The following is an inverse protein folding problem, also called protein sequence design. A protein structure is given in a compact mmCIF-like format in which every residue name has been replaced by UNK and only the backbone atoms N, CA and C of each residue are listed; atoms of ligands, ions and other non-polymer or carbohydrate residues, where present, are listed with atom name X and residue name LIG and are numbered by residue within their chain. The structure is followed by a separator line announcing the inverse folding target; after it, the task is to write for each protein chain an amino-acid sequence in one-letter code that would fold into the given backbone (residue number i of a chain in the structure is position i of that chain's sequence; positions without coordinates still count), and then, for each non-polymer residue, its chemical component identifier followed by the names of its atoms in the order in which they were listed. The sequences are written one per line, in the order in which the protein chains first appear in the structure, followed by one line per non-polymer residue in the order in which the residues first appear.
data_IF_896041116973
#
_entry.id   IF_896041116973
#
_cell.length_a   1.000
_cell.length_b   1.000
_cell.length_c   1.000
_cell.angle_alpha   90.00
_cell.angle_beta   90.00
_cell.angle_gamma   90.00
#
_symmetry.space_group_name_H-M   'P 1'
#
loop_
_entity.id
_entity.type
_entity.pdbx_description
1 polymer ?
#
# COMPACT_ATOMS: atom_id res chain seq x y z
N UNK A 1 -22.01 -33.37 -41.35
CA UNK A 1 -21.92 -33.14 -40.18
C UNK A 1 -23.48 -32.37 -39.64
N UNK A 2 -24.30 -33.17 -39.32
CA UNK A 2 -25.82 -32.69 -38.85
C UNK A 2 -25.63 -32.57 -37.79
N UNK A 3 -25.57 -31.75 -36.94
CA UNK A 3 -25.72 -30.88 -35.39
C UNK A 3 -26.83 -31.96 -34.84
N UNK A 4 -26.10 -32.58 -33.76
CA UNK A 4 -27.79 -33.00 -33.01
C UNK A 4 -28.73 -31.68 -32.62
N UNK A 5 -29.61 -32.26 -33.34
CA UNK A 5 -31.29 -31.32 -33.90
C UNK A 5 -31.71 -32.02 -31.98
N UNK A 6 -31.91 -30.90 -31.74
CA UNK A 6 -32.74 -30.70 -30.41
C UNK A 6 -34.34 -31.16 -30.79
N UNK A 7 -34.40 -31.95 -30.84
CA UNK A 7 -35.62 -32.98 -30.91
C UNK A 7 -37.12 -31.97 -29.78
N UNK A 8 -38.41 -32.33 -30.28
CA UNK A 8 -39.79 -31.55 -29.68
C UNK A 8 -40.29 -32.88 -30.14
N UNK A 9 -41.04 -33.48 -29.08
CA UNK A 9 -42.05 -33.91 -29.10
C UNK A 9 -43.61 -33.67 -29.95
N UNK A 10 -44.45 -33.78 -30.50
CA UNK A 10 -45.82 -33.39 -31.19
C UNK A 10 -46.88 -33.56 -29.96
N UNK A 11 -46.92 -32.38 -29.50
CA UNK A 11 -48.09 -31.84 -28.95
C UNK A 11 -49.16 -33.15 -29.26
N UNK A 12 -49.56 -33.06 -30.59
CA UNK A 12 -50.61 -33.94 -30.90
C UNK A 12 -50.56 -35.46 -30.90
N UNK A 13 -49.52 -35.88 -31.69
CA UNK A 13 -49.71 -37.77 -31.99
C UNK A 13 -48.28 -37.81 -30.94
N UNK A 14 -47.71 -37.37 -30.25
CA UNK A 14 -46.43 -37.89 -29.67
C UNK A 14 -44.86 -38.22 -30.55
N UNK A 15 -44.85 -37.93 -31.21
CA UNK A 15 -43.59 -38.24 -32.67
C UNK A 15 -43.00 -37.08 -31.92
N UNK A 16 -41.63 -37.76 -32.16
CA UNK A 16 -40.07 -37.02 -31.98
C UNK A 16 -40.56 -36.38 -33.27
N UNK A 17 -39.85 -35.04 -33.76
CA UNK A 17 -39.79 -34.07 -34.52
C UNK A 17 -38.86 -32.80 -34.55
N UNK A 18 -38.10 -32.57 -35.39
CA UNK A 18 -36.97 -31.60 -35.01
C UNK A 18 -37.63 -30.42 -35.15
N UNK A 19 -36.81 -29.50 -33.79
CA UNK A 19 -37.71 -28.45 -33.54
C UNK A 19 -37.88 -27.27 -34.62
N UNK A 20 -37.29 -27.60 -35.76
CA UNK A 20 -37.17 -26.94 -36.76
C UNK A 20 -38.73 -26.81 -37.54
N UNK A 21 -39.47 -28.36 -37.56
CA UNK A 21 -40.30 -28.24 -38.45
C UNK A 21 -41.30 -27.62 -38.06
N UNK A 22 -42.33 -26.39 -38.35
CA UNK A 22 -43.78 -26.07 -38.06
C UNK A 22 -44.69 -27.15 -38.49
N UNK A 23 -44.73 -28.22 -38.99
CA UNK A 23 -45.57 -28.84 -39.43
C UNK A 23 -45.26 -30.57 -38.86
N UNK A 24 -45.64 -30.94 -38.63
CA UNK A 24 -45.63 -32.56 -37.40
C UNK A 24 -45.70 -33.50 -38.98
N UNK A 25 -44.74 -34.24 -39.53
CA UNK A 25 -44.85 -35.32 -40.72
C UNK A 25 -45.72 -36.07 -40.22
N UNK A 26 -45.83 -36.53 -39.29
CA UNK A 26 -46.66 -37.87 -38.62
C UNK A 26 -48.21 -36.94 -38.71
N UNK A 27 -48.25 -36.75 -38.57
CA UNK A 27 -50.07 -35.95 -38.42
C UNK A 27 -50.56 -34.93 -39.13
N UNK A 28 -49.34 -33.98 -39.59
CA UNK A 28 -50.10 -32.33 -40.29
C UNK A 28 -50.31 -31.16 -39.57
N UNK A 29 -50.20 -31.67 -38.05
CA UNK A 29 -50.41 -30.57 -37.36
C UNK A 29 -49.37 -29.47 -37.07
N UNK A 30 -49.50 -28.60 -36.87
CA UNK A 30 -49.11 -26.99 -37.04
C UNK A 30 -48.39 -26.53 -35.61
N UNK A 31 -47.06 -26.48 -35.34
CA UNK A 31 -46.47 -26.85 -33.82
C UNK A 31 -46.16 -24.84 -33.82
N UNK A 32 -46.14 -24.62 -32.60
CA UNK A 32 -45.55 -23.49 -32.30
C UNK A 32 -44.19 -23.64 -32.64
N UNK A 33 -43.65 -22.57 -33.33
CA UNK A 33 -42.62 -22.67 -34.10
C UNK A 33 -41.88 -21.83 -32.59
N UNK A 34 -40.67 -22.50 -31.66
CA UNK A 34 -40.34 -21.66 -31.07
C UNK A 34 -39.03 -20.86 -31.34
N UNK A 35 -39.23 -19.88 -31.38
CA UNK A 35 -38.34 -18.68 -31.83
C UNK A 35 -37.88 -18.59 -31.83
N UNK A 36 -36.47 -19.27 -32.37
CA UNK A 36 -35.04 -19.42 -32.20
C UNK A 36 -34.71 -18.35 -31.55
N UNK A 37 -34.31 -17.60 -30.18
CA UNK A 37 -33.43 -16.29 -29.38
C UNK A 37 -32.32 -16.08 -30.55
N UNK A 38 -32.48 -15.18 -31.16
CA UNK A 38 -31.31 -14.54 -32.10
C UNK A 38 -29.97 -14.12 -31.04
N UNK A 39 -29.10 -15.45 -31.08
CA UNK A 39 -27.97 -15.27 -30.50
C UNK A 39 -27.42 -13.71 -30.89
N UNK A 40 -27.13 -13.09 -29.55
CA UNK A 40 -26.46 -11.81 -29.62
C UNK A 40 -25.01 -12.06 -29.63
N UNK A 41 -24.61 -11.29 -30.72
CA UNK A 41 -23.35 -11.17 -30.87
C UNK A 41 -22.35 -11.14 -29.74
N UNK A 42 -21.33 -11.84 -29.29
CA UNK A 42 -20.60 -11.88 -27.96
C UNK A 42 -20.17 -9.97 -28.14
N UNK A 43 -19.74 -9.53 -29.25
CA UNK A 43 -18.82 -8.52 -29.42
C UNK A 43 -20.35 -6.82 -28.79
N UNK A 44 -21.14 -7.39 -29.05
CA UNK A 44 -22.09 -6.43 -28.15
C UNK A 44 -21.81 -5.72 -26.49
N UNK A 45 -20.66 -6.94 -25.98
CA UNK A 45 -20.30 -7.20 -24.68
C UNK A 45 -19.07 -6.17 -23.92
N UNK A 46 -18.66 -5.57 -25.41
CA UNK A 46 -17.03 -4.78 -25.29
C UNK A 46 -17.77 -3.59 -25.29
N UNK A 47 -19.16 -2.99 -24.98
CA UNK A 47 -19.47 -2.11 -25.63
C UNK A 47 -19.96 -1.12 -24.27
N UNK A 48 -20.37 -1.88 -23.45
CA UNK A 48 -20.22 -1.13 -22.15
C UNK A 48 -18.84 -1.32 -21.09
N UNK A 49 -18.41 -2.17 -21.84
CA UNK A 49 -16.59 -2.09 -21.12
C UNK A 49 -16.18 -1.01 -21.24
N UNK A 50 -15.97 0.01 -22.92
CA UNK A 50 -15.50 1.10 -23.08
C UNK A 50 -16.25 2.05 -23.10
N UNK A 51 -17.57 2.31 -23.20
CA UNK A 51 -17.98 3.41 -22.47
C UNK A 51 -18.74 3.18 -21.80
N UNK A 52 -18.85 2.40 -20.75
CA UNK A 52 -18.99 2.17 -19.41
C UNK A 52 -21.00 2.47 -19.43
N UNK A 53 -21.59 3.19 -19.04
CA UNK A 53 -23.30 3.78 -18.42
C UNK A 53 -24.04 3.58 -19.89
N UNK A 54 -23.03 4.73 -20.51
CA UNK A 54 -23.41 5.09 -21.92
C UNK A 54 -23.12 3.79 -23.21
N UNK A 55 -22.48 3.50 -22.96
CA UNK A 55 -22.22 1.91 -23.48
C UNK A 55 -22.97 0.71 -23.18
N UNK A 56 -23.53 0.58 -22.10
CA UNK A 56 -25.14 -0.25 -21.52
C UNK A 56 -25.83 -0.01 -22.20
N UNK A 57 -26.51 1.28 -22.04
CA UNK A 57 -27.74 2.07 -22.43
C UNK A 57 -27.91 1.91 -23.71
N UNK A 58 -26.68 1.96 -24.80
CA UNK A 58 -26.85 2.17 -26.16
C UNK A 58 -26.74 0.44 -26.37
N UNK A 59 -26.59 -0.19 -26.00
CA UNK A 59 -26.13 -1.90 -26.11
C UNK A 59 -27.75 -2.40 -25.55
N UNK A 60 -27.92 -1.99 -24.46
CA UNK A 60 -29.39 -2.43 -24.27
C UNK A 60 -30.50 -1.75 -25.57
N UNK A 61 -30.44 -0.79 -25.74
CA UNK A 61 -31.51 -0.34 -26.56
C UNK A 61 -32.09 -1.07 -27.74
N UNK A 62 -30.42 -1.30 -28.76
CA UNK A 62 -30.39 -1.64 -29.89
C UNK A 62 -30.76 -3.67 -29.76
N UNK A 63 -30.21 -4.15 -28.68
CA UNK A 63 -31.11 -5.24 -28.01
C UNK A 63 -32.48 -5.44 -27.52
N UNK A 64 -32.87 -4.45 -27.32
CA UNK A 64 -34.08 -4.99 -26.68
C UNK A 64 -35.24 -5.63 -27.60
N UNK A 65 -35.09 -5.78 -28.46
CA UNK A 65 -36.51 -5.82 -29.21
C UNK A 65 -36.18 -7.55 -29.64
N UNK A 66 -34.46 -7.97 -30.19
CA UNK A 66 -34.35 -9.27 -30.20
C UNK A 66 -34.09 -10.40 -29.16
N UNK A 67 -33.80 -10.15 -28.34
CA UNK A 67 -33.66 -10.50 -27.05
C UNK A 67 -33.63 -9.64 -25.45
N UNK A 68 -34.32 -9.26 -24.65
CA UNK A 68 -35.03 -9.02 -23.58
C UNK A 68 -34.12 -9.38 -22.74
N UNK A 69 -34.10 -10.57 -22.12
CA UNK A 69 -33.17 -11.38 -21.39
C UNK A 69 -31.73 -10.99 -21.40
N UNK A 70 -31.06 -10.54 -23.06
CA UNK A 70 -29.96 -10.67 -22.48
C UNK A 70 -29.29 -9.19 -22.50
N UNK A 71 -30.25 -7.77 -23.19
CA UNK A 71 -30.23 -6.84 -23.04
C UNK A 71 -30.44 -6.55 -21.75
N UNK A 72 -31.05 -6.76 -21.25
CA UNK A 72 -31.39 -6.49 -19.52
C UNK A 72 -29.81 -6.64 -18.35
N UNK A 73 -29.22 -7.85 -19.16
CA UNK A 73 -27.93 -8.73 -18.57
C UNK A 73 -26.95 -7.32 -19.12
N UNK A 74 -26.64 -6.69 -20.02
CA UNK A 74 -25.79 -6.08 -20.85
C UNK A 74 -26.04 -4.56 -20.11
N UNK A 75 -27.24 -3.97 -20.08
CA UNK A 75 -27.41 -2.52 -18.98
C UNK A 75 -26.90 -2.91 -17.70
N UNK A 76 -27.10 -4.45 -16.96
CA UNK A 76 -26.54 -4.35 -15.59
C UNK A 76 -25.13 -4.45 -15.36
N UNK A 77 -24.58 -4.92 -16.59
CA UNK A 77 -23.04 -5.01 -16.78
C UNK A 77 -22.36 -3.80 -16.69
N UNK A 78 -22.63 -3.28 -17.48
CA UNK A 78 -22.63 -1.89 -18.06
C UNK A 78 -22.71 -0.41 -16.59
N UNK A 79 -23.58 -0.75 -15.73
CA UNK A 79 -23.69 -0.09 -14.67
C UNK A 79 -23.02 -0.70 -13.32
N UNK A 80 -22.79 -2.25 -13.18
CA UNK A 80 -22.66 -2.86 -12.10
C UNK A 80 -20.61 -3.11 -12.28
N UNK A 81 -19.99 -2.98 -13.84
CA UNK A 81 -19.02 -2.38 -13.84
C UNK A 81 -17.98 -0.91 -13.83
N UNK A 82 -18.43 -0.15 -13.78
CA UNK A 82 -17.87 1.22 -13.84
C UNK A 82 -18.04 1.06 -12.09
N UNK A 83 -18.97 0.70 -11.48
CA UNK A 83 -19.19 1.01 -9.90
C UNK A 83 -17.85 0.05 -9.33
N UNK A 84 -17.87 -1.55 -9.71
CA UNK A 84 -16.75 -2.40 -9.40
C UNK A 84 -15.21 -1.76 -9.43
N UNK A 85 -14.71 -0.90 -10.52
CA UNK A 85 -13.54 -0.54 -11.22
C UNK A 85 -13.47 0.80 -10.33
N UNK A 86 -14.42 1.74 -9.60
CA UNK A 86 -14.52 2.54 -8.64
C UNK A 86 -14.11 2.07 -7.42
N UNK A 87 -15.06 1.08 -6.73
CA UNK A 87 -14.60 0.37 -5.58
C UNK A 87 -12.81 0.24 -5.82
N UNK A 88 -12.40 -0.71 -6.75
CA UNK A 88 -10.91 -1.18 -6.95
C UNK A 88 -10.37 -0.09 -6.97
N UNK A 89 -10.29 1.18 -7.62
CA UNK A 89 -9.74 2.04 -7.74
C UNK A 89 -9.74 2.86 -6.17
N UNK A 90 -10.80 3.14 -5.75
CA UNK A 90 -10.45 3.63 -4.36
C UNK A 90 -9.82 2.97 -3.33
N UNK A 91 -9.90 1.39 -3.41
CA UNK A 91 -9.03 0.65 -2.47
C UNK A 91 -7.40 0.29 -2.60
N UNK A 92 -7.03 0.25 -3.87
CA UNK A 92 -6.06 0.73 -4.83
C UNK A 92 -5.66 1.99 -4.34
N UNK A 93 -5.93 3.16 -4.77
CA UNK A 93 -5.40 4.60 -4.16
C UNK A 93 -5.24 4.74 -2.61
N UNK A 94 -6.27 4.12 -1.76
CA UNK A 94 -5.89 4.47 -0.46
C UNK A 94 -5.04 3.67 0.40
N UNK A 95 -4.77 2.55 -0.41
CA UNK A 95 -3.65 1.72 0.25
C UNK A 95 -2.18 2.53 0.08
N UNK A 96 -2.58 3.31 -1.20
CA UNK A 96 -0.94 3.73 -2.05
C UNK A 96 -0.50 5.17 -1.08
N UNK A 97 -1.77 5.64 -0.57
CA UNK A 97 -1.91 7.26 0.72
C UNK A 97 -1.34 6.53 1.98
N UNK A 98 -2.15 5.14 2.07
CA UNK A 98 -1.48 4.91 3.87
C UNK A 98 0.02 4.41 3.80
N UNK A 99 0.53 3.90 2.48
CA UNK A 99 1.75 2.95 2.57
C UNK A 99 2.90 4.21 3.23
N UNK A 100 2.97 5.52 2.68
CA UNK A 100 3.62 6.84 3.28
C UNK A 100 3.90 7.35 4.51
N UNK A 101 2.79 7.38 5.00
CA UNK A 101 2.75 7.83 6.59
C UNK A 101 3.66 7.32 7.64
N UNK A 102 3.43 5.70 7.60
CA UNK A 102 4.61 5.05 8.06
C UNK A 102 5.74 5.32 8.03
N UNK A 103 6.69 5.67 7.01
CA UNK A 103 8.01 5.90 6.37
C UNK A 103 8.18 7.84 7.30
N UNK A 104 6.85 8.68 6.55
CA UNK A 104 6.97 9.79 7.27
C UNK A 104 7.04 9.67 8.89
N UNK A 105 6.46 9.52 9.55
CA UNK A 105 6.16 8.68 11.59
C UNK A 105 7.91 8.44 11.74
N UNK A 106 8.15 7.63 11.24
CA UNK A 106 9.91 6.93 11.37
C UNK A 106 10.92 8.28 11.38
N UNK A 107 10.58 9.13 10.32
CA UNK A 107 11.43 9.99 10.16
C UNK A 107 11.42 11.08 10.87
N UNK A 108 9.85 11.33 11.41
CA UNK A 108 10.00 12.49 12.59
C UNK A 108 9.99 12.08 13.82
N UNK A 109 10.22 10.68 14.17
CA UNK A 109 10.51 10.19 15.28
C UNK A 109 12.71 10.21 15.29
N UNK A 110 13.05 9.87 14.60
CA UNK A 110 14.34 10.34 13.95
C UNK A 110 14.87 11.25 13.94
N UNK A 111 14.00 12.58 13.77
CA UNK A 111 14.54 13.96 13.82
C UNK A 111 14.58 14.21 15.37
N UNK A 112 13.17 13.86 16.24
CA UNK A 112 13.11 14.18 17.63
C UNK A 112 14.34 13.34 18.48
N UNK A 113 15.03 12.08 17.82
CA UNK A 113 16.08 11.66 18.25
C UNK A 113 17.32 12.47 18.18
N UNK A 114 17.60 12.56 17.24
CA UNK A 114 19.05 13.56 16.75
C UNK A 114 19.17 14.90 17.68
N UNK A 115 17.86 15.67 18.04
CA UNK A 115 17.72 17.25 18.53
C UNK A 115 17.77 16.50 20.19
N UNK A 116 17.02 15.39 20.58
CA UNK A 116 16.99 15.32 21.92
C UNK A 116 18.56 14.74 22.70
N UNK A 117 19.57 14.21 21.45
CA UNK A 117 20.68 13.77 21.74
C UNK A 117 21.68 15.16 21.87
N UNK A 118 21.34 16.09 20.63
CA UNK A 118 22.05 16.96 20.69
C UNK A 118 22.18 18.14 21.54
N UNK A 119 20.98 17.75 22.73
CA UNK A 119 20.85 18.25 23.76
C UNK A 119 21.77 18.04 24.78
N UNK A 120 22.00 16.93 24.53
CA UNK A 120 22.75 16.28 25.58
C UNK A 120 24.17 17.15 25.75
N UNK A 121 24.58 17.68 24.63
CA UNK A 121 25.81 18.93 24.51
C UNK A 121 26.37 19.81 25.69
N UNK A 122 24.81 20.42 25.69
CA UNK A 122 24.51 21.58 26.13
C UNK A 122 24.82 21.27 27.92
N UNK A 123 23.85 20.21 28.54
CA UNK A 123 24.32 19.65 29.55
C UNK A 123 25.49 19.14 30.31
N UNK A 124 26.15 18.47 29.17
CA UNK A 124 27.55 17.82 29.24
C UNK A 124 28.85 19.23 29.66
N UNK A 125 28.49 20.04 28.95
CA UNK A 125 29.21 21.37 28.85
C UNK A 125 29.09 22.17 30.30
N UNK A 126 27.96 22.38 30.80
CA UNK A 126 27.63 23.03 31.98
C UNK A 126 27.90 22.19 33.37
N UNK A 127 28.03 20.80 32.83
CA UNK A 127 28.70 20.06 34.34
C UNK A 127 29.91 19.57 34.47
N UNK A 128 30.53 19.75 32.98
CA UNK A 128 31.91 19.87 32.87
C UNK A 128 33.03 21.47 33.53
N UNK A 129 31.79 22.04 33.07
CA UNK A 129 32.24 24.03 34.11
C UNK A 129 32.07 23.57 35.66
N UNK A 130 31.22 22.97 36.15
CA UNK A 130 30.73 22.58 37.64
C UNK A 130 31.70 21.89 38.33
N UNK A 131 31.89 20.59 38.06
CA UNK A 131 32.46 19.61 38.32
C UNK A 131 33.81 19.21 37.88
N UNK A 132 34.37 19.77 36.98
CA UNK A 132 36.01 19.63 36.21
C UNK A 132 35.53 17.97 35.41
N UNK A 133 34.46 16.98 35.73
CA UNK A 133 34.65 15.88 35.07
C UNK A 133 33.30 15.34 34.65
N UNK A 134 33.34 14.29 33.66
CA UNK A 134 31.85 13.74 32.54
C UNK A 134 31.74 12.51 33.53
N UNK A 135 32.05 12.09 34.39
CA UNK A 135 32.30 10.75 35.32
C UNK A 135 30.63 9.96 35.33
N UNK A 136 30.09 11.19 36.12
CA UNK A 136 28.73 11.58 36.56
C UNK A 136 27.21 11.41 35.04
N UNK A 137 27.84 12.04 33.90
CA UNK A 137 27.15 11.64 33.17
C UNK A 137 26.36 10.71 32.61
N UNK A 138 24.92 10.27 32.96
CA UNK A 138 24.27 9.07 32.80
C UNK A 138 22.88 9.35 32.53
N UNK A 139 21.99 8.37 32.64
CA UNK A 139 20.30 8.78 32.60
C UNK A 139 19.88 8.96 34.01
N UNK A 140 21.20 8.82 35.15
CA UNK A 140 19.96 8.43 36.38
C UNK A 140 20.19 10.13 36.90
N UNK A 141 20.97 10.76 36.35
CA UNK A 141 21.17 13.06 36.28
C UNK A 141 19.65 12.84 36.24
N UNK A 142 19.15 13.81 36.91
CA UNK A 142 17.62 14.60 37.05
C UNK A 142 17.45 15.34 35.52
N UNK A 143 18.47 16.00 35.46
CA UNK A 143 18.50 16.94 33.91
C UNK A 143 18.71 15.83 32.93
N UNK A 144 19.15 14.85 32.65
CA UNK A 144 20.25 13.72 31.60
C UNK A 144 18.21 12.95 31.29
N UNK A 145 17.82 12.58 32.92
CA UNK A 145 16.60 11.63 32.63
C UNK A 145 15.66 12.47 32.00
N UNK A 146 15.63 13.40 31.51
CA UNK A 146 14.11 14.25 30.78
C UNK A 146 14.70 14.01 29.27
N UNK A 147 15.77 13.65 29.18
CA UNK A 147 16.25 13.30 27.29
C UNK A 147 16.50 11.93 27.28
N UNK A 148 17.01 10.95 28.09
CA UNK A 148 16.47 9.81 28.53
C UNK A 148 15.31 9.14 27.73
N UNK A 149 14.28 9.43 28.54
CA UNK A 149 12.81 9.83 28.68
C UNK A 149 12.28 10.24 27.12
N UNK A 150 12.76 11.12 26.48
CA UNK A 150 11.96 11.22 25.20
C UNK A 150 12.56 10.47 24.58
N UNK A 151 14.04 10.49 24.69
CA UNK A 151 14.33 9.36 23.00
C UNK A 151 13.91 7.67 23.30
N UNK A 152 13.58 7.53 24.74
CA UNK A 152 12.73 6.24 25.06
C UNK A 152 11.62 6.24 24.05
N UNK A 153 10.62 7.26 24.37
CA UNK A 153 9.15 7.65 23.86
C UNK A 153 9.53 7.56 22.29
N UNK A 154 10.39 8.32 21.82
CA UNK A 154 10.72 8.41 20.31
C UNK A 154 10.97 6.76 19.59
N UNK A 155 11.05 6.23 20.58
CA UNK A 155 11.62 4.61 20.37
C UNK A 155 13.40 3.93 20.22
N UNK A 156 13.66 5.42 20.51
CA UNK A 156 15.31 4.70 20.83
C UNK A 156 15.72 3.99 21.86
N UNK A 157 17.23 3.67 21.83
CA UNK A 157 17.86 3.71 22.89
C UNK A 157 19.06 4.39 23.38
N UNK A 158 19.07 5.85 24.56
CA UNK A 158 20.14 6.71 24.50
C UNK A 158 21.69 5.58 25.36
N UNK A 159 22.67 5.50 24.70
CA UNK A 159 23.93 5.05 25.32
C UNK A 159 24.71 5.71 25.99
N UNK A 160 25.10 6.70 26.49
CA UNK A 160 26.59 7.67 27.06
C UNK A 160 27.71 6.72 27.79
N UNK A 161 28.78 7.15 27.13
CA UNK A 161 29.88 6.52 27.37
C UNK A 161 30.35 7.70 28.01
N UNK A 162 31.06 7.70 29.37
CA UNK A 162 32.00 8.90 30.15
C UNK A 162 33.32 8.83 30.88
N UNK A 163 34.03 9.25 30.34
CA UNK A 163 35.47 9.43 31.48
C UNK A 163 35.12 10.58 31.83
N UNK A 164 36.20 11.14 32.55
CA UNK A 164 36.80 12.35 33.45
C UNK A 164 36.67 13.53 32.70
N UNK A 165 37.74 13.27 31.45
CA UNK A 165 37.50 14.44 30.17
C UNK A 165 37.18 14.83 28.73
N UNK A 166 35.93 13.36 29.07
CA UNK A 166 35.67 13.10 27.69
C UNK A 166 34.43 12.34 27.87
N UNK A 167 33.30 12.44 26.76
CA UNK A 167 32.14 11.63 26.77
C UNK A 167 31.71 10.96 25.06
N UNK A 168 30.68 10.21 25.20
CA UNK A 168 29.91 10.18 23.85
C UNK A 168 28.82 9.58 23.96
N UNK A 169 27.88 10.05 23.39
CA UNK A 169 26.47 9.97 24.02
C UNK A 169 25.74 9.45 22.30
N UNK A 170 25.15 8.34 22.24
CA UNK A 170 24.97 7.87 21.06
C UNK A 170 23.15 6.90 21.09
N UNK A 171 22.67 7.16 19.97
CA UNK A 171 21.52 6.02 19.73
C UNK A 171 20.58 5.64 18.27
N UNK A 172 20.77 4.67 18.34
CA UNK A 172 20.58 4.06 16.76
C UNK A 172 19.39 4.58 16.21
N UNK A 173 19.23 4.53 15.01
CA UNK A 173 18.53 5.49 13.94
C UNK A 173 17.35 4.27 13.59
N UNK A 174 16.12 4.84 12.99
CA UNK A 174 14.96 3.92 13.01
C UNK A 174 15.04 3.10 12.02
N UNK A 175 15.21 3.43 10.51
CA UNK A 175 14.92 3.35 8.65
C UNK A 175 16.63 2.65 8.65
N UNK A 176 17.47 2.94 8.83
CA UNK A 176 18.90 2.96 8.05
C UNK A 176 19.91 2.07 8.85
N UNK A 177 19.90 1.19 10.27
CA UNK A 177 20.76 0.50 10.64
C UNK A 177 22.19 1.70 11.14
N UNK A 178 21.33 2.96 11.01
CA UNK A 178 22.39 4.14 11.28
C UNK A 178 22.35 4.46 13.08
N UNK A 179 23.76 5.06 13.44
CA UNK A 179 23.78 5.57 14.19
C UNK A 179 24.19 7.28 14.62
N UNK A 180 23.11 7.77 15.72
CA UNK A 180 23.32 9.18 15.92
C UNK A 180 23.99 9.81 16.89
N UNK A 181 25.34 10.19 16.80
CA UNK A 181 26.14 10.45 17.95
C UNK A 181 26.89 11.68 18.18
N UNK A 182 27.40 12.15 19.51
CA UNK A 182 27.63 13.08 19.84
C UNK A 182 28.98 13.02 21.01
N UNK A 183 30.12 13.52 20.69
CA UNK A 183 31.10 13.90 21.67
C UNK A 183 31.15 15.20 22.16
N UNK A 184 32.27 15.18 23.23
CA UNK A 184 32.83 16.13 23.85
C UNK A 184 33.67 17.29 23.21
N UNK A 185 34.03 17.22 21.77
CA UNK A 185 34.50 17.91 20.64
C UNK A 185 34.14 18.73 19.70
N UNK A 186 32.54 18.91 20.53
CA UNK A 186 30.98 19.12 19.65
C UNK A 186 30.97 18.58 18.52
N UNK A 187 31.76 17.35 18.14
CA UNK A 187 31.08 16.52 16.83
C UNK A 187 30.04 15.59 16.45
N UNK A 188 29.24 15.84 16.11
CA UNK A 188 28.01 14.62 15.31
C UNK A 188 27.67 14.62 14.18
N UNK A 189 27.68 13.62 14.31
CA UNK A 189 27.03 12.63 13.07
C UNK A 189 26.03 11.39 13.20
N UNK A 190 25.61 10.85 11.95
CA UNK A 190 25.44 9.69 11.42
C UNK A 190 26.73 8.68 10.81
N UNK A 191 26.71 7.63 11.78
CA UNK A 191 27.50 6.73 11.50
C UNK A 191 26.85 5.34 11.27
N UNK A 192 27.49 4.34 10.57
CA UNK A 192 27.16 2.66 10.06
C UNK A 192 28.03 2.33 11.02
N UNK A 193 29.14 2.84 11.43
CA UNK A 193 30.23 1.94 12.69
C UNK A 193 29.22 1.95 13.71
N UNK A 194 29.89 0.22 13.98
CA UNK A 194 29.11 0.21 15.32
C UNK A 194 30.42 -0.58 16.23
N UNK A 195 30.52 -0.34 17.45
CA UNK A 195 30.01 1.18 17.81
C UNK A 195 30.29 2.37 17.73
N UNK A 196 29.34 2.99 17.74
CA UNK A 196 29.76 4.32 17.08
C UNK A 196 30.55 5.56 17.98
N UNK A 197 30.48 5.23 19.20
CA UNK A 197 31.47 5.59 20.28
C UNK A 197 32.91 4.30 20.71
N UNK A 198 33.81 4.72 20.65
CA UNK A 198 34.69 3.47 21.02
C UNK A 198 35.91 4.57 22.15
N UNK A 199 35.79 3.36 23.25
CA UNK A 199 37.19 3.74 24.36
C UNK A 199 38.78 3.91 23.64
N UNK A 200 39.53 4.36 24.26
CA UNK A 200 40.09 4.95 24.77
C UNK A 200 38.76 6.28 24.54
N UNK A 201 38.94 6.83 23.46
CA UNK A 201 38.68 8.56 22.64
C UNK A 201 37.46 8.93 22.62
N UNK A 202 36.46 8.26 23.25
CA UNK A 202 35.10 9.09 23.60
C UNK A 202 34.53 9.52 22.65
N UNK A 203 35.08 9.39 21.27
CA UNK A 203 34.86 10.49 20.02
C UNK A 203 34.18 9.62 18.89
N UNK A 204 33.28 10.44 18.20
CA UNK A 204 32.19 9.80 17.58
C UNK A 204 32.74 9.82 16.10
N UNK A 205 32.73 8.77 15.41
CA UNK A 205 33.52 8.19 14.32
C UNK A 205 31.83 8.39 13.15
N UNK A 206 32.04 10.09 12.81
CA UNK A 206 31.07 10.21 11.72
C UNK A 206 32.22 10.20 10.02
N UNK A 207 31.31 9.49 9.54
CA UNK A 207 31.97 9.40 8.04
C UNK A 207 31.73 10.94 7.69
N UNK A 208 32.99 11.64 7.15
CA UNK A 208 32.74 12.97 6.99
C UNK A 208 31.99 13.20 5.54
N UNK A 209 31.25 13.93 5.59
CA UNK A 209 29.77 14.21 4.98
C UNK A 209 30.78 14.74 3.23
N UNK A 210 31.66 15.18 3.53
CA UNK A 210 32.53 15.38 2.09
C UNK A 210 32.80 13.91 0.96
N UNK A 211 32.56 12.82 1.48
CA UNK A 211 32.42 11.81 0.66
C UNK A 211 31.41 10.76 0.59
N UNK A 212 30.05 11.72 0.64
CA UNK A 212 28.69 10.62 0.17
C UNK A 212 28.90 11.24 -1.41
N UNK A 213 28.57 9.87 -2.21
CA UNK A 213 28.16 10.37 -3.91
C UNK A 213 26.97 10.77 -3.62
N UNK A 214 27.51 12.10 -4.44
CA UNK A 214 25.91 13.51 -4.88
C UNK A 214 24.74 12.40 -4.90
N UNK A 215 23.58 12.76 -4.94
CA UNK A 215 22.61 12.23 -5.84
C UNK A 215 22.20 12.88 -6.88
N UNK A 216 22.47 12.03 -8.02
CA UNK A 216 22.20 11.81 -9.28
C UNK A 216 20.70 12.72 -9.64
#
# INVERSE_FOLDING_TARGET
MIKEGNKKICLNCGAEINIENQICPECGFKQPVISHFQKVSKLWWLVPLFFGVIGGLTAWLVNRERNPKTAMKLLIFGIAWPIFVMVIYFLFFGILMFSNLGLAKKRAKEASLKAAVSQIRMIAATRYEKENSYEFLNCNDLEIYRICKQVEEAGGKLTILSSDNKYCAYTPLLTDKKYFCVDSEFKSGETETFPPCEAPDYSCKIIPLFDLPKPY
#
